data_IF_231991587081
#
_entry.id   IF_231991587081
#
_cell.length_a   1.000
_cell.length_b   1.000
_cell.length_c   1.000
_cell.angle_alpha   90.00
_cell.angle_beta   90.00
_cell.angle_gamma   90.00
#
_symmetry.space_group_name_H-M   'P 1'
#
loop_
_entity.id
_entity.type
_entity.pdbx_description
1 polymer ?
#
# COMPACT_ATOMS: atom_id res chain seq x y z
N UNK A 1 32.16 19.53 -0.74
CA UNK A 1 31.34 18.40 -0.86
C UNK A 1 31.95 17.02 -0.26
N UNK A 2 30.63 16.15 0.10
CA UNK A 2 31.64 15.00 0.75
C UNK A 2 31.40 13.36 0.31
N UNK A 3 32.49 13.15 -0.41
CA UNK A 3 32.09 11.69 -1.38
C UNK A 3 30.86 10.75 -0.39
N UNK A 4 30.27 10.32 -0.91
CA UNK A 4 29.12 9.48 -0.43
C UNK A 4 29.84 8.28 0.12
N UNK A 5 30.18 7.44 -0.12
CA UNK A 5 31.37 6.17 -0.07
C UNK A 5 32.17 6.41 1.63
N UNK A 6 32.75 7.36 1.15
CA UNK A 6 33.99 7.32 2.09
C UNK A 6 33.88 8.38 2.75
N UNK A 7 32.95 9.23 2.90
CA UNK A 7 32.84 10.88 4.22
C UNK A 7 33.52 11.44 4.07
N UNK A 8 34.86 12.02 3.24
CA UNK A 8 35.96 12.97 3.20
C UNK A 8 35.31 13.85 2.21
N UNK A 9 35.90 15.14 2.16
CA UNK A 9 36.24 16.00 1.19
C UNK A 9 36.54 16.01 -0.18
N UNK A 10 35.74 16.23 -1.12
CA UNK A 10 36.10 16.19 -2.82
C UNK A 10 36.40 17.66 -2.93
N UNK A 11 37.46 17.28 -4.11
CA UNK A 11 38.31 18.73 -4.57
C UNK A 11 37.26 19.28 -5.89
N UNK A 12 37.58 20.39 -6.35
CA UNK A 12 37.12 21.02 -7.53
C UNK A 12 36.39 20.20 -8.40
N UNK A 13 37.65 19.12 -9.08
CA UNK A 13 36.69 18.30 -10.15
C UNK A 13 35.92 17.14 -9.53
N UNK A 14 35.67 16.89 -8.41
CA UNK A 14 34.52 16.02 -7.96
C UNK A 14 34.89 14.75 -8.10
N UNK A 15 35.94 14.37 -8.27
CA UNK A 15 36.79 13.18 -7.60
C UNK A 15 36.97 12.12 -6.51
N UNK A 16 36.85 11.95 -5.53
CA UNK A 16 36.98 11.19 -4.67
C UNK A 16 38.35 10.65 -4.22
N UNK A 17 39.90 11.18 -4.03
CA UNK A 17 40.90 10.64 -4.05
C UNK A 17 40.52 9.22 -3.46
N UNK A 18 40.45 8.38 -2.65
CA UNK A 18 40.30 7.49 -2.24
C UNK A 18 39.52 5.96 -2.94
N UNK A 19 38.56 6.69 -3.76
CA UNK A 19 37.91 5.52 -4.56
C UNK A 19 37.18 5.96 -5.81
N UNK A 20 38.09 7.25 -6.28
CA UNK A 20 38.07 7.32 -7.54
C UNK A 20 36.32 7.74 -7.98
N UNK A 21 35.37 7.58 -7.00
CA UNK A 21 34.14 8.29 -7.43
C UNK A 21 34.15 9.76 -7.89
N UNK A 22 33.31 9.57 -8.88
CA UNK A 22 33.37 11.28 -9.45
C UNK A 22 31.54 11.36 -9.21
N UNK A 23 31.17 12.69 -7.97
CA UNK A 23 30.40 13.26 -7.48
C UNK A 23 29.83 14.40 -8.07
N UNK A 24 28.36 13.98 -8.13
CA UNK A 24 27.53 14.93 -9.08
C UNK A 24 27.50 16.53 -7.93
N UNK A 25 27.74 18.18 -9.18
CA UNK A 25 27.36 19.17 -8.28
C UNK A 25 25.89 18.59 -7.84
N UNK A 26 25.43 19.29 -6.75
CA UNK A 26 24.26 18.93 -6.33
C UNK A 26 23.52 20.32 -7.23
N UNK A 27 22.56 19.90 -7.78
CA UNK A 27 21.56 20.74 -8.61
C UNK A 27 20.18 21.28 -7.82
N UNK A 28 19.60 22.02 -8.18
CA UNK A 28 18.13 22.60 -7.72
C UNK A 28 17.35 21.38 -7.30
N UNK A 29 17.30 20.68 -8.99
CA UNK A 29 16.59 19.40 -8.77
C UNK A 29 16.25 18.37 -7.77
N UNK A 30 17.78 18.38 -7.25
CA UNK A 30 18.06 17.73 -5.89
C UNK A 30 17.17 17.93 -4.76
N UNK A 31 16.50 19.11 -4.81
CA UNK A 31 15.60 19.57 -3.47
C UNK A 31 14.15 19.30 -4.33
N UNK A 32 14.17 19.10 -5.28
CA UNK A 32 12.67 19.23 -5.34
C UNK A 32 12.11 17.46 -5.34
N UNK A 33 11.04 17.15 -4.35
CA UNK A 33 10.46 16.05 -4.21
C UNK A 33 9.16 15.74 -4.75
N UNK A 34 9.25 16.02 -6.37
CA UNK A 34 8.72 15.58 -7.37
C UNK A 34 9.73 15.36 -8.56
N UNK A 35 11.11 15.59 -7.99
CA UNK A 35 12.14 14.97 -8.79
C UNK A 35 12.48 13.44 -8.59
N UNK A 36 12.85 12.54 -9.70
CA UNK A 36 13.62 11.47 -8.75
C UNK A 36 14.36 11.67 -8.38
N UNK A 37 15.19 12.38 -9.01
CA UNK A 37 17.35 12.71 -8.45
C UNK A 37 16.80 13.61 -7.09
N UNK A 38 15.76 13.86 -6.80
CA UNK A 38 15.78 14.42 -4.87
C UNK A 38 15.00 13.58 -4.31
N UNK A 39 13.77 13.35 -4.57
CA UNK A 39 12.38 12.27 -3.80
C UNK A 39 13.59 11.17 -2.94
N UNK A 40 12.54 11.16 -2.04
CA UNK A 40 12.89 9.78 -0.71
C UNK A 40 12.07 8.85 -1.92
N UNK A 41 13.04 7.73 -2.52
CA UNK A 41 12.33 7.03 -3.23
C UNK A 41 11.37 5.41 -2.24
N UNK A 42 11.72 5.55 -1.23
CA UNK A 42 10.80 5.15 -0.18
C UNK A 42 9.17 5.21 -0.33
N UNK A 43 9.21 6.69 0.24
CA UNK A 43 7.68 7.17 -0.01
C UNK A 43 7.71 7.70 -1.15
N UNK A 44 8.44 7.90 -2.20
CA UNK A 44 8.25 8.42 -3.47
C UNK A 44 7.49 9.95 -3.38
N UNK A 45 8.21 10.85 -2.62
CA UNK A 45 8.04 12.28 -2.23
C UNK A 45 6.48 12.67 -1.60
N UNK A 46 5.80 11.40 -0.81
CA UNK A 46 5.25 12.10 0.13
C UNK A 46 4.98 12.21 1.68
N UNK A 47 6.47 11.69 2.32
CA UNK A 47 6.68 11.80 3.27
C UNK A 47 6.27 11.10 4.52
N UNK A 48 5.06 10.42 3.95
CA UNK A 48 4.21 9.64 4.90
C UNK A 48 4.45 7.90 4.30
N UNK A 49 4.25 7.12 5.30
CA UNK A 49 4.53 5.62 4.79
C UNK A 49 2.68 5.23 5.15
N UNK A 50 1.78 4.27 4.39
CA UNK A 50 0.63 4.07 4.29
C UNK A 50 0.91 2.77 4.67
N UNK A 51 0.17 2.37 6.03
CA UNK A 51 -0.01 1.24 6.29
C UNK A 51 -1.31 0.36 6.71
N UNK A 52 -1.94 -0.49 6.39
CA UNK A 52 -3.26 -0.66 5.94
C UNK A 52 -3.04 -2.22 7.65
N UNK A 53 -4.12 -2.10 8.73
CA UNK A 53 -4.43 -3.18 9.25
C UNK A 53 -5.41 -3.84 9.36
N UNK A 54 -5.49 -5.17 9.95
CA UNK A 54 -6.84 -5.87 10.33
C UNK A 54 -8.11 -4.83 11.17
N UNK A 55 -7.30 -4.23 12.09
CA UNK A 55 -8.82 -3.38 12.53
C UNK A 55 -9.33 -2.37 11.97
N UNK A 56 -8.67 -1.96 11.00
CA UNK A 56 -8.95 -0.69 10.22
C UNK A 56 -10.14 -1.04 8.83
N UNK A 57 -9.73 -2.80 8.82
CA UNK A 57 -10.72 -3.51 7.66
C UNK A 57 -12.10 -4.15 8.79
N UNK A 58 -11.50 -4.83 9.95
CA UNK A 58 -12.72 -5.48 10.99
C UNK A 58 -12.87 -4.74 11.73
N UNK A 59 -13.54 -3.47 11.60
CA UNK A 59 -13.59 -2.50 12.74
C UNK A 59 -15.20 -2.88 14.00
N UNK A 60 -15.41 -4.10 13.76
CA UNK A 60 -16.05 -5.30 14.68
C UNK A 60 -16.19 -6.58 14.34
N UNK A 61 -15.29 -7.08 15.38
CA UNK A 61 -15.25 -8.60 15.28
C UNK A 61 -16.42 -9.70 15.52
N UNK A 62 -17.40 -9.25 15.69
CA UNK A 62 -18.53 -9.58 16.42
C UNK A 62 -19.43 -9.36 14.97
N UNK A 63 -19.14 -8.99 14.01
CA UNK A 63 -19.76 -9.58 12.24
C UNK A 63 -19.04 -10.42 11.67
N UNK A 64 -20.14 -10.97 10.70
CA UNK A 64 -19.61 -11.92 9.94
C UNK A 64 -18.96 -10.78 8.84
N UNK A 65 -18.16 -11.69 8.16
CA UNK A 65 -17.36 -11.02 6.89
C UNK A 65 -18.40 -10.78 5.53
N UNK A 66 -19.81 -11.06 5.15
CA UNK A 66 -20.70 -10.10 4.62
C UNK A 66 -20.76 -8.83 5.45
N UNK A 67 -21.11 -8.57 6.58
CA UNK A 67 -21.53 -7.44 6.96
C UNK A 67 -20.23 -6.46 7.15
N UNK A 68 -19.30 -6.81 7.61
CA UNK A 68 -17.92 -6.07 7.34
C UNK A 68 -17.65 -5.73 5.66
N UNK A 69 -17.90 -6.67 4.68
CA UNK A 69 -17.99 -6.17 3.49
C UNK A 69 -18.30 -5.01 3.39
N UNK A 70 -20.06 -5.21 3.20
CA UNK A 70 -21.07 -4.50 3.77
C UNK A 70 -20.84 -2.73 3.54
N UNK A 71 -20.05 -2.50 5.05
CA UNK A 71 -19.97 -1.88 6.16
C UNK A 71 -18.55 -0.88 5.26
N UNK A 72 -18.03 -1.62 4.34
CA UNK A 72 -17.15 -0.86 3.45
C UNK A 72 -17.26 -0.81 1.84
N UNK A 73 -18.87 -0.66 2.18
CA UNK A 73 -19.30 -0.76 0.02
C UNK A 73 -18.82 0.10 -0.89
N UNK A 74 -18.75 1.16 -0.13
CA UNK A 74 -18.10 2.23 -0.86
C UNK A 74 -16.71 1.59 -1.56
N UNK A 75 -16.17 0.54 -1.31
CA UNK A 75 -14.50 0.25 -1.32
C UNK A 75 -14.84 -1.43 -1.87
N UNK A 76 -15.68 -2.17 -1.16
CA UNK A 76 -15.65 -3.48 -1.48
C UNK A 76 -17.06 -4.14 -2.14
N UNK A 77 -18.01 -3.11 -2.50
CA UNK A 77 -18.89 -3.46 -3.52
C UNK A 77 -18.99 -4.54 -4.45
N UNK A 78 -17.63 -4.87 -5.09
CA UNK A 78 -17.53 -5.71 -5.95
C UNK A 78 -16.84 -7.23 -5.42
N UNK A 79 -15.95 -6.89 -4.55
CA UNK A 79 -15.99 -8.42 -3.33
C UNK A 79 -17.36 -8.91 -2.75
N UNK A 80 -18.23 -8.92 -2.59
CA UNK A 80 -19.25 -8.76 -1.59
C UNK A 80 -19.68 -9.91 -2.02
N UNK A 81 -19.86 -10.17 -3.27
CA UNK A 81 -20.73 -11.60 -4.12
C UNK A 81 -19.53 -12.81 -4.28
N UNK A 82 -18.08 -12.54 -3.88
CA UNK A 82 -16.78 -13.45 -3.71
C UNK A 82 -17.20 -13.69 -2.17
N UNK A 83 -17.31 -13.18 -1.59
CA UNK A 83 -17.69 -13.00 0.22
C UNK A 83 -18.44 -14.10 0.53
N UNK A 84 -19.62 -14.11 0.14
CA UNK A 84 -21.05 -14.59 0.07
C UNK A 84 -20.76 -15.91 -0.40
N UNK A 85 -19.50 -16.81 -1.17
CA UNK A 85 -19.27 -17.64 -1.50
C UNK A 85 -18.12 -18.71 -0.84
N UNK A 86 -17.47 -17.71 0.14
CA UNK A 86 -16.21 -18.66 0.58
C UNK A 86 -16.95 -19.50 1.68
N UNK A 87 -17.71 -19.77 2.13
CA UNK A 87 -17.82 -20.73 2.68
C UNK A 87 -18.37 -21.90 2.38
N UNK A 88 -18.83 -21.85 0.75
CA UNK A 88 -18.67 -23.26 0.81
C UNK A 88 -17.29 -23.85 0.18
N UNK A 89 -16.16 -22.86 0.31
CA UNK A 89 -14.90 -23.24 -0.06
C UNK A 89 -13.92 -23.95 0.49
N UNK A 90 -14.35 -23.43 1.79
CA UNK A 90 -13.30 -23.43 2.93
C UNK A 90 -14.22 -23.59 3.99
N UNK A 91 -15.29 -24.60 4.05
CA UNK A 91 -16.05 -25.04 4.78
C UNK A 91 -16.48 -24.99 5.99
N UNK A 92 -16.84 -22.95 5.69
CA UNK A 92 -17.32 -22.55 7.41
C UNK A 92 -18.59 -21.97 7.33
N UNK A 93 -19.38 -21.76 8.31
CA UNK A 93 -20.95 -20.88 8.23
C UNK A 93 -20.59 -19.49 7.78
N UNK A 94 -21.01 -18.58 7.18
CA UNK A 94 -20.53 -17.75 6.12
C UNK A 94 -21.16 -16.49 7.09
N UNK A 95 -22.20 -17.16 8.26
CA UNK A 95 -22.85 -16.26 9.75
C UNK A 95 -21.99 -16.12 10.30
N UNK A 96 -20.87 -17.00 10.69
CA UNK A 96 -19.72 -17.16 11.91
C UNK A 96 -19.24 -15.70 12.01
N UNK A 97 -19.39 -15.23 13.00
CA UNK A 97 -18.63 -13.94 14.29
C UNK A 97 -16.80 -13.68 13.31
N UNK A 98 -16.68 -12.77 12.70
CA UNK A 98 -15.26 -12.78 12.22
C UNK A 98 -14.40 -13.04 13.56
N UNK A 99 -14.37 -12.81 14.93
CA UNK A 99 -13.55 -13.25 15.98
C UNK A 99 -13.43 -14.92 16.08
N UNK A 100 -14.75 -15.54 15.62
CA UNK A 100 -14.61 -17.09 16.25
C UNK A 100 -14.00 -17.96 14.92
N UNK A 101 -13.94 -17.14 13.28
CA UNK A 101 -13.45 -17.72 12.03
C UNK A 101 -11.95 -18.26 12.75
N UNK A 102 -11.64 -19.64 11.77
CA UNK A 102 -9.79 -19.86 12.01
C UNK A 102 -9.13 -18.83 11.12
N UNK A 103 -7.85 -18.75 11.66
CA UNK A 103 -6.89 -18.16 11.12
C UNK A 103 -6.87 -18.27 10.01
N UNK A 104 -7.21 -19.53 8.83
CA UNK A 104 -6.79 -19.75 7.47
C UNK A 104 -8.03 -18.60 6.66
N UNK A 105 -9.54 -18.75 7.44
CA UNK A 105 -10.34 -18.11 7.07
C UNK A 105 -10.12 -16.66 6.94
N UNK A 106 -9.94 -15.90 8.02
CA UNK A 106 -9.29 -14.73 8.16
C UNK A 106 -8.24 -14.57 6.97
N UNK A 107 -6.75 -15.45 6.88
CA UNK A 107 -6.26 -15.18 5.95
C UNK A 107 -6.89 -15.16 4.62
N UNK A 108 -7.90 -16.41 4.00
CA UNK A 108 -8.41 -16.27 2.87
C UNK A 108 -8.58 -14.69 2.81
N UNK A 109 -9.92 -14.61 3.75
CA UNK A 109 -10.55 -13.28 3.78
C UNK A 109 -9.65 -11.88 3.35
N UNK A 110 -8.31 -11.84 4.19
CA UNK A 110 -7.28 -10.57 3.88
C UNK A 110 -6.99 -10.64 2.83
N UNK A 111 -5.55 -11.43 2.18
CA UNK A 111 -4.97 -11.41 1.31
C UNK A 111 -5.43 -12.67 0.25
N UNK A 112 -6.67 -13.04 0.28
CA UNK A 112 -6.58 -14.43 -0.74
C UNK A 112 -6.17 -15.65 -0.29
N UNK A 113 -6.64 -16.50 -1.23
CA UNK A 113 -5.50 -17.88 -1.24
C UNK A 113 -5.05 -18.47 -2.60
N UNK A 114 -4.74 -17.11 -3.26
CA UNK A 114 -4.28 -17.71 -4.64
C UNK A 114 -5.00 -18.44 -5.53
N UNK A 115 -6.03 -19.34 -5.05
CA UNK A 115 -6.53 -20.31 -5.69
C UNK A 115 -7.56 -19.68 -6.72
N UNK A 116 -7.83 -20.52 -7.54
CA UNK A 116 -9.07 -20.25 -8.85
C UNK A 116 -9.86 -21.20 -7.80
N UNK A 117 -11.21 -20.17 -7.66
CA UNK A 117 -12.84 -20.90 -7.45
C UNK A 117 -13.62 -21.03 -8.31
N UNK A 118 -14.58 -21.92 -8.10
CA UNK A 118 -15.45 -21.72 -9.04
C UNK A 118 -16.63 -20.94 -8.65
N UNK A 119 -17.02 -19.79 -8.51
CA UNK A 119 -18.05 -18.84 -7.83
C UNK A 119 -18.98 -19.07 -9.58
N UNK A 120 -20.66 -19.34 -8.38
CA UNK A 120 -21.66 -18.60 -9.18
C UNK A 120 -22.00 -17.12 -9.21
N UNK A 121 -22.18 -16.93 -10.13
CA UNK A 121 -22.21 -15.48 -10.95
C UNK A 121 -23.80 -15.28 -11.76
N UNK A 122 -24.43 -14.35 -11.44
CA UNK A 122 -25.45 -13.59 -12.07
C UNK A 122 -25.49 -12.58 -12.11
N UNK A 123 -25.66 -11.94 -13.83
CA UNK A 123 -25.99 -10.64 -14.44
C UNK A 123 -26.25 -10.32 -15.60
N UNK A 124 -27.20 -9.25 -15.57
CA UNK A 124 -27.68 -8.97 -16.75
C UNK A 124 -27.21 -10.11 -18.46
N UNK A 125 -26.15 -10.11 -18.51
CA UNK A 125 -25.63 -10.93 -19.65
C UNK A 125 -24.62 -12.21 -19.31
N UNK A 126 -25.26 -12.86 -17.96
CA UNK A 126 -24.59 -14.04 -18.15
C UNK A 126 -25.06 -14.50 -16.43
N UNK A 127 -25.37 -15.60 -16.52
CA UNK A 127 -25.64 -16.58 -15.32
C UNK A 127 -24.67 -17.89 -15.60
N UNK A 128 -24.20 -18.27 -14.61
CA UNK A 128 -23.57 -19.48 -14.68
C UNK A 128 -21.99 -19.45 -13.60
N UNK A 129 -21.38 -20.23 -13.74
CA UNK A 129 -19.90 -20.65 -13.12
C UNK A 129 -18.48 -19.90 -14.10
N UNK A 130 -18.44 -19.13 -12.81
CA UNK A 130 -17.03 -18.22 -13.38
C UNK A 130 -15.71 -18.65 -12.74
N UNK A 131 -14.61 -18.87 -13.07
CA UNK A 131 -13.59 -19.59 -12.47
C UNK A 131 -12.95 -18.30 -12.21
N UNK A 132 -12.69 -17.81 -10.85
CA UNK A 132 -11.62 -17.11 -10.75
C UNK A 132 -11.15 -17.08 -9.19
N UNK A 133 -10.49 -16.02 -9.07
CA UNK A 133 -9.77 -16.09 -7.96
C UNK A 133 -10.33 -15.06 -7.09
N UNK A 134 -10.64 -15.35 -5.99
CA UNK A 134 -10.73 -14.45 -4.94
C UNK A 134 -9.52 -13.22 -4.28
N UNK A 135 -9.39 -12.47 -4.38
CA UNK A 135 -7.94 -11.65 -4.49
C UNK A 135 -7.85 -11.18 -2.94
N UNK A 136 -8.38 -11.14 -2.13
CA UNK A 136 -8.41 -10.43 -0.54
C UNK A 136 -8.63 -9.31 -0.62
N UNK A 137 -9.57 -8.73 0.40
CA UNK A 137 -9.64 -7.21 1.09
C UNK A 137 -8.10 -6.51 0.86
N UNK A 138 -7.33 -6.97 1.45
CA UNK A 138 -6.03 -6.02 1.27
C UNK A 138 -5.00 -5.80 0.24
N UNK A 139 -5.33 -7.03 -1.57
CA UNK A 139 -4.93 -6.76 -1.96
C UNK A 139 -5.62 -5.83 -3.07
N UNK A 140 -7.23 -5.85 -2.46
CA UNK A 140 -8.16 -5.09 -3.30
C UNK A 140 -7.95 -3.59 -2.99
N UNK A 141 -7.70 -3.14 -1.76
CA UNK A 141 -7.48 -1.78 -1.39
C UNK A 141 -6.56 -1.56 -1.99
N UNK A 142 -5.46 -1.92 -2.17
CA UNK A 142 -3.97 -1.14 -2.34
C UNK A 142 -4.19 -0.98 -3.86
N UNK A 143 -4.85 -1.78 -4.65
CA UNK A 143 -5.14 -2.08 -6.56
C UNK A 143 -6.55 -0.70 -6.48
N UNK A 144 -7.25 -0.30 -5.54
CA UNK A 144 -8.07 0.65 -5.83
C UNK A 144 -7.54 1.91 -5.26
N UNK A 145 -5.91 2.18 -4.87
CA UNK A 145 -5.28 3.64 -4.30
C UNK A 145 -4.57 3.39 -5.40
N UNK A 146 -3.60 2.49 -6.46
CA UNK A 146 -3.02 2.60 -7.33
C UNK A 146 -3.30 2.65 -9.00
N UNK A 147 -4.70 1.73 -8.73
CA UNK A 147 -5.35 2.00 -9.94
C UNK A 147 -6.59 2.83 -10.78
N UNK A 148 -7.29 3.36 -9.05
CA UNK A 148 -8.96 3.49 -9.61
C UNK A 148 -8.33 4.91 -10.35
N UNK A 149 -9.15 4.92 -11.12
CA UNK A 149 -9.82 6.49 -12.18
C UNK A 149 -10.28 7.00 -11.11
N UNK A 150 -11.54 6.57 -10.02
CA UNK A 150 -12.34 7.44 -9.16
C UNK A 150 -11.27 8.09 -8.33
N UNK A 151 -11.37 9.37 -8.23
CA UNK A 151 -10.76 10.40 -6.99
C UNK A 151 -11.69 9.88 -5.95
N UNK A 152 -13.00 9.85 -5.91
CA UNK A 152 -13.91 9.76 -4.86
C UNK A 152 -13.20 8.17 -4.07
N UNK A 153 -13.37 7.62 -4.73
CA UNK A 153 -12.83 5.74 -4.18
C UNK A 153 -11.45 5.94 -3.56
N UNK A 154 -10.48 6.64 -4.18
CA UNK A 154 -9.17 6.70 -3.50
C UNK A 154 -9.44 7.61 -2.53
N UNK A 155 -10.33 8.59 -2.47
CA UNK A 155 -10.27 9.26 -1.22
C UNK A 155 -10.47 8.58 0.27
N UNK A 156 -11.63 8.04 -0.25
CA UNK A 156 -12.35 6.91 1.17
C UNK A 156 -11.87 6.21 1.37
N UNK A 157 -10.79 5.26 0.42
CA UNK A 157 -9.60 4.04 0.82
C UNK A 157 -8.89 5.02 1.66
N UNK A 158 -7.82 6.02 1.55
CA UNK A 158 -7.08 6.78 1.85
C UNK A 158 -8.10 7.58 3.42
N UNK A 159 -8.87 7.47 3.45
CA UNK A 159 -9.25 8.16 4.57
C UNK A 159 -9.58 7.31 5.73
N UNK A 160 -10.49 5.77 5.39
CA UNK A 160 -11.26 4.94 6.22
C UNK A 160 -10.19 3.56 6.64
N UNK A 161 -9.16 3.17 5.86
CA UNK A 161 -8.69 2.49 5.76
C UNK A 161 -7.11 2.29 5.82
N UNK A 162 -6.25 3.21 5.73
CA UNK A 162 -4.87 3.85 5.77
C UNK A 162 -4.88 4.64 7.04
N UNK A 163 -3.47 4.19 7.68
CA UNK A 163 -2.97 4.71 8.44
C UNK A 163 -1.70 5.35 8.18
N UNK A 164 -1.40 6.65 8.19
CA UNK A 164 -0.25 7.59 7.76
C UNK A 164 0.67 7.64 8.99
N UNK A 165 2.06 6.82 8.78
CA UNK A 165 3.07 7.26 9.47
C UNK A 165 3.85 7.99 9.17
N UNK A 166 5.13 8.98 9.53
CA UNK A 166 6.28 9.55 9.31
C UNK A 166 7.17 7.91 8.51
N UNK A 167 7.25 8.48 6.77
CA UNK A 167 8.20 7.39 6.24
C UNK A 167 9.28 7.77 6.66
N UNK A 168 9.91 6.40 7.67
CA UNK A 168 10.99 5.84 8.31
C UNK A 168 12.22 6.30 7.46
N UNK A 169 12.42 6.30 6.44
CA UNK A 169 14.07 6.66 5.37
C UNK A 169 13.70 8.08 5.32
N UNK A 170 12.86 8.94 5.81
CA UNK A 170 12.64 10.73 5.01
C UNK A 170 12.49 11.01 6.42
N UNK A 171 11.99 10.24 7.34
CA UNK A 171 10.89 10.90 8.40
C UNK A 171 9.91 12.25 8.24
N UNK A 172 9.25 12.20 6.92
CA UNK A 172 8.45 13.31 6.78
C UNK A 172 9.20 14.40 5.76
N UNK A 173 10.41 14.16 5.57
CA UNK A 173 11.09 15.53 4.44
C UNK A 173 10.89 15.33 3.59
N UNK A 174 10.42 13.89 2.90
CA UNK A 174 9.95 14.02 1.42
C UNK A 174 10.99 13.63 0.89
N UNK A 175 12.19 14.42 0.86
CA UNK A 175 13.50 14.36 0.09
C UNK A 175 14.37 13.28 0.53
N UNK A 176 15.45 12.83 -0.48
CA UNK A 176 16.22 11.98 0.09
C UNK A 176 17.27 12.49 0.81
N UNK A 177 18.27 11.47 1.34
CA UNK A 177 19.06 11.68 2.33
C UNK A 177 20.10 12.96 1.51
N UNK A 178 20.79 12.80 0.66
CA UNK A 178 21.89 13.52 0.38
C UNK A 178 21.16 15.51 0.56
N UNK A 179 20.28 15.41 -0.28
CA UNK A 179 18.95 16.80 -0.32
C UNK A 179 19.63 17.12 1.33
N UNK A 180 18.62 16.17 2.06
CA UNK A 180 18.60 16.50 3.94
C UNK A 180 19.89 17.11 4.98
N UNK A 181 20.96 16.15 3.92
CA UNK A 181 22.74 16.46 4.40
C UNK A 181 23.13 17.85 4.04
N UNK A 182 22.18 18.64 3.06
CA UNK A 182 22.90 19.64 2.72
C UNK A 182 22.22 20.92 3.33
N UNK A 183 23.39 21.27 3.99
CA UNK A 183 23.11 22.85 4.80
C UNK A 183 23.41 23.92 4.46
N UNK A 184 22.31 24.72 4.54
CA UNK A 184 22.81 26.65 4.60
C UNK A 184 22.86 27.34 5.46
N UNK A 185 24.55 27.39 5.65
CA UNK A 185 24.85 28.32 7.18
C UNK A 185 25.04 27.79 8.26
N UNK A 186 25.04 26.61 8.26
CA UNK A 186 25.08 25.18 9.21
C UNK A 186 23.51 24.96 9.70
N UNK A 187 22.34 25.58 9.08
CA UNK A 187 20.69 24.95 9.36
C UNK A 187 20.57 23.98 7.95
#
# INVERSE_FOLDING_TARGET
MLCPICKIPVKEDLECDLCGMVVERLQIKYFSFNEPSGMCLECRGRGYARHLTEELIVKDFNKNLIQITKAGSAVFADQLRFVEQLGNFYDFDIKTPYKDLSDEVKQVFLHGSGKKLKFQWESKRFTGELESEFEGVIPHINRALTESKSAYRRDKVNKNYMLKSKCDECQGFKINEQARETKIADK
#
